data_IF_344921996350
#
_entry.id   IF_344921996350
#
_cell.length_a   1.000
_cell.length_b   1.000
_cell.length_c   1.000
_cell.angle_alpha   90.00
_cell.angle_beta   90.00
_cell.angle_gamma   90.00
#
_symmetry.space_group_name_H-M   'P 1'
#
loop_
_entity.id
_entity.type
_entity.pdbx_description
1 polymer ?
#
# COMPACT_ATOMS: atom_id res chain seq x y z
N UNK A 1 15.12 -9.97 0.78
CA UNK A 1 13.46 -9.98 1.12
C UNK A 1 12.77 -8.41 0.62
N UNK A 2 12.32 -8.29 -0.40
CA UNK A 2 11.36 -7.03 -0.55
C UNK A 2 10.22 -7.34 0.46
N UNK A 3 10.22 -6.54 1.46
CA UNK A 3 8.62 -6.55 2.51
C UNK A 3 7.87 -5.17 1.16
N UNK A 4 7.10 -5.69 1.35
CA UNK A 4 6.06 -4.30 0.41
C UNK A 4 4.80 -3.94 1.78
N UNK A 5 4.55 -2.80 2.12
CA UNK A 5 3.57 -2.38 2.61
C UNK A 5 2.11 -2.27 1.73
N UNK A 6 0.74 -3.07 2.32
CA UNK A 6 -0.63 -2.84 1.54
C UNK A 6 -1.35 -1.76 2.28
N UNK A 7 -1.42 -0.46 1.95
CA UNK A 7 -2.39 0.40 2.55
C UNK A 7 -3.83 0.50 1.63
N UNK A 8 -4.55 0.68 2.08
CA UNK A 8 -6.31 1.23 1.65
C UNK A 8 -6.50 2.40 1.59
N UNK A 9 -6.95 2.88 0.54
CA UNK A 9 -7.91 4.42 0.69
C UNK A 9 -9.34 4.47 1.08
N UNK A 10 -9.30 5.49 1.75
CA UNK A 10 -10.58 5.11 2.45
C UNK A 10 -11.65 5.41 1.90
N UNK A 11 -11.49 6.32 0.56
CA UNK A 11 -12.52 7.04 -0.17
C UNK A 11 -13.34 6.14 -0.87
N UNK A 12 -12.44 4.90 -2.11
CA UNK A 12 -12.46 4.39 -2.85
C UNK A 12 -12.24 2.65 -2.55
N UNK A 13 -11.75 2.66 -1.25
CA UNK A 13 -11.45 1.29 -0.63
C UNK A 13 -10.62 0.82 -1.80
N UNK A 14 -9.62 1.27 -2.46
CA UNK A 14 -9.07 0.55 -3.19
C UNK A 14 -7.18 0.04 -2.91
N UNK A 15 -6.68 -0.96 -2.80
CA UNK A 15 -5.48 -1.62 -2.02
C UNK A 15 -4.20 -0.50 -3.11
N UNK A 16 -3.18 -0.66 -2.19
CA UNK A 16 -2.24 0.71 -2.92
C UNK A 16 -1.22 -0.24 -2.31
N UNK A 17 -0.28 -0.95 -3.11
CA UNK A 17 0.95 -1.92 -2.87
C UNK A 17 1.99 -0.80 -3.18
N UNK A 18 2.84 -1.08 -2.11
CA UNK A 18 3.72 0.51 -1.80
C UNK A 18 5.31 -0.66 -0.96
N UNK A 19 6.23 -0.14 -1.54
CA UNK A 19 7.34 -0.98 -1.20
C UNK A 19 8.35 -0.21 -0.22
N UNK A 20 8.33 -1.01 0.66
CA UNK A 20 8.68 -0.40 2.37
C UNK A 20 9.96 0.61 2.12
N UNK A 21 10.42 0.44 1.23
CA UNK A 21 11.83 1.57 1.12
C UNK A 21 11.63 3.11 0.64
N UNK A 22 10.33 2.65 0.01
CA UNK A 22 9.41 4.09 -0.90
C UNK A 22 8.79 4.85 0.12
N UNK A 23 8.29 4.12 1.44
CA UNK A 23 7.32 4.65 2.09
C UNK A 23 7.68 6.02 2.44
N UNK A 24 8.63 6.29 3.16
CA UNK A 24 8.72 7.81 2.73
C UNK A 24 8.27 9.29 1.97
N UNK A 25 7.95 8.28 0.39
CA UNK A 25 7.39 9.17 -0.50
C UNK A 25 6.05 9.16 -0.88
N UNK A 26 5.23 8.00 0.08
CA UNK A 26 4.39 7.82 0.18
C UNK A 26 3.26 9.04 0.39
N UNK A 27 3.52 9.58 1.66
CA UNK A 27 2.85 10.88 1.39
C UNK A 27 2.76 11.86 0.59
N UNK A 28 3.34 11.78 -1.00
CA UNK A 28 3.73 12.67 -1.42
C UNK A 28 2.82 11.75 -2.76
N UNK A 29 2.13 10.78 -2.60
CA UNK A 29 1.54 10.16 -3.52
C UNK A 29 -0.16 9.93 -3.44
N UNK A 30 -0.51 10.86 -4.23
CA UNK A 30 -1.98 10.90 -4.84
C UNK A 30 -2.77 9.17 -5.13
N UNK A 31 -3.80 8.97 -4.53
CA UNK A 31 -4.76 7.58 -5.05
C UNK A 31 -4.67 7.76 -6.41
N UNK A 32 -3.98 6.48 -7.17
CA UNK A 32 -4.01 6.41 -8.32
C UNK A 32 -5.56 6.33 -8.79
N UNK A 33 -6.56 5.73 -8.28
CA UNK A 33 -7.86 5.45 -8.45
C UNK A 33 -8.91 6.61 -8.68
N UNK A 34 -8.97 7.51 -7.58
CA UNK A 34 -9.44 8.63 -6.70
C UNK A 34 -8.37 10.26 -7.09
N UNK A 35 -7.60 10.48 -7.08
CA UNK A 35 -7.15 11.27 -6.87
C UNK A 35 -6.41 12.09 -5.30
N UNK A 36 -6.97 11.21 -4.59
CA UNK A 36 -6.91 12.09 -3.08
C UNK A 36 -5.98 11.50 -2.61
N UNK A 37 -5.11 12.56 -1.99
CA UNK A 37 -4.13 12.96 -1.06
C UNK A 37 -4.00 11.68 -0.08
N UNK A 38 -2.65 11.53 0.34
CA UNK A 38 -2.30 10.26 1.09
C UNK A 38 -2.80 10.93 2.68
N UNK A 39 -2.84 12.03 3.33
CA UNK A 39 -3.20 12.76 4.53
C UNK A 39 -4.47 12.31 4.98
N UNK A 40 -4.41 11.34 6.23
CA UNK A 40 -5.01 10.61 6.91
C UNK A 40 -5.90 9.30 6.10
N UNK A 41 -6.02 9.43 4.99
CA UNK A 41 -7.61 8.78 4.64
C UNK A 41 -6.45 7.24 3.67
N UNK A 42 -5.52 7.04 4.10
CA UNK A 42 -4.95 5.77 3.44
C UNK A 42 -4.22 4.94 4.69
N UNK A 43 -5.16 3.76 5.16
CA UNK A 43 -5.07 2.68 6.24
C UNK A 43 -4.00 1.72 5.93
N UNK A 44 -2.99 1.65 6.57
CA UNK A 44 -1.87 0.75 6.52
C UNK A 44 -2.91 -0.62 6.72
N UNK A 45 -2.74 -1.75 5.95
CA UNK A 45 -3.93 -2.32 6.18
C UNK A 45 -2.99 -3.85 6.69
N UNK A 46 -1.67 -3.82 5.91
CA UNK A 46 -1.03 -5.32 6.07
C UNK A 46 0.60 -5.15 6.08
N UNK A 47 1.32 -5.33 6.21
CA UNK A 47 3.08 -5.43 5.95
C UNK A 47 3.16 -6.80 5.11
N UNK A 48 3.14 -7.47 4.26
CA UNK A 48 3.61 -8.73 3.32
C UNK A 48 4.88 -8.49 2.70
N UNK A 49 5.37 -9.52 3.07
CA UNK A 49 6.73 -10.19 2.30
C UNK A 49 6.04 -10.55 1.41
N UNK A 50 6.76 -9.96 -0.19
CA UNK A 50 6.46 -11.37 -1.54
C UNK A 50 7.06 -12.09 -1.55
N UNK A 51 7.35 -13.19 -0.65
CA UNK A 51 7.84 -14.74 -0.11
C UNK A 51 7.30 -15.73 0.25
N UNK A 52 5.65 -15.69 0.68
CA UNK A 52 4.76 -16.46 1.12
C UNK A 52 3.66 -16.75 0.29
N UNK A 53 3.02 -16.73 -0.72
CA UNK A 53 2.12 -17.29 -1.21
C UNK A 53 2.23 -18.44 -2.30
N UNK A 54 3.44 -18.54 -2.65
CA UNK A 54 3.18 -19.46 -3.73
C UNK A 54 3.72 -21.03 -3.22
N UNK A 55 3.47 -21.54 -2.00
CA UNK A 55 3.72 -22.91 -1.60
C UNK A 55 2.64 -23.35 -0.99
N UNK A 56 1.07 -23.08 -1.13
CA UNK A 56 0.18 -24.05 -0.38
C UNK A 56 -1.26 -24.20 -1.88
N UNK A 57 -0.80 -25.22 -2.88
CA UNK A 57 -1.46 -25.39 -3.43
C UNK A 57 -1.35 -26.84 -4.28
#
# INVERSE_FOLDING_TARGET
>A
MKKELIFICKKCRHNLYVDSNKVKKLFKIDCPHCGEEPDELWILSSEGNFEKDLNNS
#
